data_IF_389977861502
#
_entry.id   IF_389977861502
#
_cell.length_a   1.000
_cell.length_b   1.000
_cell.length_c   1.000
_cell.angle_alpha   90.00
_cell.angle_beta   90.00
_cell.angle_gamma   90.00
#
_symmetry.space_group_name_H-M   'P 1'
#
loop_
_entity.id
_entity.type
_entity.pdbx_description
1 polymer ?
#
# COMPACT_ATOMS: atom_id res chain seq x y z
N UNK A 1 -18.13 15.27 1.93
CA UNK A 1 -16.92 14.31 1.94
C UNK A 1 -16.55 14.57 3.56
N UNK A 2 -16.86 13.12 4.28
CA UNK A 2 -16.61 12.82 5.51
C UNK A 2 -15.07 12.39 5.58
N UNK A 3 -14.19 12.94 6.86
CA UNK A 3 -12.97 13.20 7.03
C UNK A 3 -12.15 11.70 7.47
N UNK A 4 -11.13 11.25 6.63
CA UNK A 4 -11.39 10.14 6.52
C UNK A 4 -9.85 9.57 7.72
N UNK A 5 -9.75 8.65 8.57
CA UNK A 5 -9.19 8.95 9.82
C UNK A 5 -8.37 7.65 9.37
N UNK A 6 -6.98 7.76 9.22
CA UNK A 6 -6.08 6.57 9.19
C UNK A 6 -5.16 5.99 10.57
N UNK A 7 -5.43 4.56 11.26
CA UNK A 7 -4.21 4.76 12.12
C UNK A 7 -3.39 3.71 11.15
N UNK A 8 -1.80 4.11 12.00
CA UNK A 8 -0.78 3.89 11.61
C UNK A 8 -0.20 2.91 12.92
N UNK A 9 0.05 1.75 12.94
CA UNK A 9 1.30 0.87 13.72
C UNK A 9 2.12 0.34 13.37
N UNK A 10 3.68 0.85 13.66
CA UNK A 10 4.75 0.43 14.03
C UNK A 10 4.92 -0.64 14.39
N UNK A 11 5.35 -1.61 13.56
CA UNK A 11 6.04 -2.48 14.46
C UNK A 11 7.56 -3.05 14.44
N UNK A 12 8.38 -2.25 15.09
CA UNK A 12 10.11 -2.32 15.09
C UNK A 12 11.02 -3.55 14.81
N UNK A 13 10.65 -4.52 15.70
CA UNK A 13 10.82 -5.97 16.09
C UNK A 13 10.01 -6.81 14.78
N UNK A 14 9.60 -6.78 13.56
CA UNK A 14 9.21 -6.96 12.52
C UNK A 14 9.07 -6.25 11.42
N UNK A 15 10.26 -4.96 11.85
CA UNK A 15 10.01 -4.14 10.45
C UNK A 15 8.66 -3.84 9.54
N UNK A 16 7.73 -4.02 10.46
CA UNK A 16 5.98 -3.96 10.13
C UNK A 16 5.25 -2.52 9.78
N UNK A 17 4.76 -1.72 9.66
CA UNK A 17 3.98 -1.04 9.55
C UNK A 17 2.25 -1.78 9.15
N UNK A 18 1.15 -1.32 9.89
CA UNK A 18 0.42 -1.98 9.64
C UNK A 18 -0.80 -0.43 9.46
N UNK A 19 -1.78 -0.47 8.83
CA UNK A 19 -2.78 0.72 8.70
C UNK A 19 -3.75 0.18 8.13
N UNK A 20 -4.86 0.36 8.99
CA UNK A 20 -6.27 0.41 8.72
C UNK A 20 -6.93 1.79 8.64
N UNK A 21 -8.05 1.98 7.68
CA UNK A 21 -9.37 3.20 8.40
C UNK A 21 -9.96 2.94 9.36
N UNK A 22 -10.09 3.82 10.15
CA UNK A 22 -10.81 3.77 11.49
C UNK A 22 -12.35 4.27 11.14
N UNK A 23 -12.83 5.01 10.01
CA UNK A 23 -14.19 4.87 9.78
C UNK A 23 -14.73 4.62 8.20
N UNK A 24 -14.66 3.86 8.18
CA UNK A 24 -14.46 3.28 6.65
C UNK A 24 -15.85 3.21 6.36
N UNK A 25 -16.79 2.93 7.15
CA UNK A 25 -18.34 3.43 7.19
C UNK A 25 -18.67 4.45 6.89
N UNK A 26 -18.02 5.44 7.35
CA UNK A 26 -18.79 6.70 7.19
C UNK A 26 -18.34 7.52 5.39
N UNK A 27 -16.85 6.64 5.20
CA UNK A 27 -16.76 6.84 3.46
C UNK A 27 -17.84 5.75 2.58
N UNK A 28 -18.55 4.95 3.13
CA UNK A 28 -19.09 3.92 2.29
C UNK A 28 -18.49 2.92 1.79
N UNK A 29 -17.39 2.61 2.29
CA UNK A 29 -15.96 1.63 2.49
C UNK A 29 -16.65 0.52 3.30
N UNK A 30 -16.44 -0.97 3.10
CA UNK A 30 -16.47 -2.03 4.07
C UNK A 30 -15.51 -1.71 5.04
N UNK A 31 -14.06 -1.95 4.85
CA UNK A 31 -13.28 -2.40 5.49
C UNK A 31 -11.91 -1.38 4.66
N UNK A 32 -11.06 -0.90 5.11
CA UNK A 32 -9.75 -0.78 3.89
C UNK A 32 -8.38 -0.81 5.09
N UNK A 33 -7.77 -1.53 5.18
CA UNK A 33 -6.69 -2.54 5.84
C UNK A 33 -5.42 -2.92 5.10
N UNK A 34 -4.38 -2.64 5.97
CA UNK A 34 -3.38 -3.62 5.23
C UNK A 34 -1.72 -3.57 5.80
N UNK A 35 -0.49 -3.70 4.99
CA UNK A 35 0.60 -3.93 5.82
C UNK A 35 1.24 -3.50 4.96
N UNK A 36 2.89 -2.62 5.37
CA UNK A 36 3.99 -2.69 4.31
C UNK A 36 5.00 -3.29 5.80
N UNK A 37 5.89 -4.13 4.52
CA UNK A 37 6.99 -5.25 5.37
C UNK A 37 8.01 -4.90 4.47
N UNK A 38 9.09 -4.67 5.31
CA UNK A 38 10.68 -4.37 4.75
C UNK A 38 11.42 -5.83 5.41
N UNK A 39 11.89 -6.90 3.93
CA UNK A 39 12.77 -7.31 4.33
C UNK A 39 13.90 -7.55 3.48
N UNK A 40 15.05 -8.20 4.60
CA UNK A 40 16.67 -8.24 3.37
C UNK A 40 16.41 -9.05 2.57
N UNK A 41 16.64 -8.87 1.30
CA UNK A 41 17.12 -9.75 0.38
C UNK A 41 18.22 -9.79 -0.74
N UNK A 42 19.21 -10.13 0.38
CA UNK A 42 20.99 -10.22 -0.17
C UNK A 42 21.20 -8.81 0.36
N UNK A 43 21.16 -7.99 -1.23
CA UNK A 43 22.05 -7.23 -1.15
C UNK A 43 21.22 -5.33 -1.49
N UNK A 44 19.85 -5.89 -1.26
CA UNK A 44 18.58 -4.75 -1.45
C UNK A 44 17.58 -5.30 -0.11
N UNK A 45 16.95 -4.20 -0.13
CA UNK A 45 15.60 -4.58 0.90
C UNK A 45 14.32 -4.60 -0.17
N UNK A 46 13.81 -5.91 0.34
CA UNK A 46 12.26 -5.83 -0.28
C UNK A 46 11.16 -5.49 0.15
N UNK A 47 10.56 -4.55 -0.01
CA UNK A 47 9.37 -3.83 0.15
C UNK A 47 7.97 -4.70 -0.13
N UNK A 48 7.36 -5.46 0.66
CA UNK A 48 6.12 -6.24 0.65
C UNK A 48 5.06 -5.66 0.93
N UNK A 49 4.10 -4.91 -0.17
CA UNK A 49 2.76 -4.15 0.43
C UNK A 49 1.71 -4.93 0.35
N UNK A 50 0.81 -5.26 1.30
CA UNK A 50 -0.24 -6.05 1.10
C UNK A 50 -1.98 -5.04 1.78
N UNK A 51 -2.67 -5.05 0.79
CA UNK A 51 -3.72 -3.95 1.27
C UNK A 51 -5.05 -4.61 0.75
N UNK A 52 -5.92 -4.94 1.75
CA UNK A 52 -7.52 -5.27 1.74
C UNK A 52 -8.22 -3.41 1.49
N UNK A 53 -9.03 -3.98 0.60
CA UNK A 53 -9.92 -2.57 0.43
C UNK A 53 -11.78 -3.39 -0.12
N UNK A 54 -12.51 -2.59 0.38
CA UNK A 54 -14.08 -3.06 0.13
C UNK A 54 -14.38 -1.73 0.11
N UNK A 55 -15.14 -1.17 -1.52
CA UNK A 55 -15.64 0.51 -1.57
C UNK A 55 -16.14 -0.17 -3.03
N UNK A 56 -17.42 0.81 -3.01
CA UNK A 56 -18.72 0.56 -4.13
C UNK A 56 -17.32 0.49 -5.86
N UNK A 57 -17.98 0.05 -6.45
CA UNK A 57 -16.47 -0.26 -7.87
C UNK A 57 -15.47 -0.76 -7.56
N UNK A 58 -14.99 -1.57 -6.52
CA UNK A 58 -13.49 -1.98 -6.19
C UNK A 58 -13.39 -3.11 -7.28
N UNK A 59 -14.39 -4.04 -7.46
CA UNK A 59 -14.24 -5.33 -8.80
C UNK A 59 -13.90 -4.19 -10.16
N UNK A 60 -14.46 -2.96 -10.49
CA UNK A 60 -14.37 -2.16 -11.75
C UNK A 60 -12.90 -1.77 -11.69
N UNK A 61 -12.55 -1.36 -10.58
CA UNK A 61 -10.99 -0.82 -10.46
C UNK A 61 -10.14 -1.72 -10.64
N UNK A 62 -10.34 -2.96 -9.81
CA UNK A 62 -9.29 -3.84 -10.32
C UNK A 62 -9.30 -4.48 -11.48
N UNK A 63 -10.31 -4.45 -12.50
CA UNK A 63 -10.08 -5.10 -13.92
C UNK A 63 -9.65 -3.76 -14.75
N UNK A 64 -9.78 -2.43 -14.45
CA UNK A 64 -9.25 -1.81 -15.35
C UNK A 64 -7.98 -1.77 -15.32
N UNK A 65 -8.21 -1.38 -17.30
CA UNK A 65 -6.86 -1.49 -18.03
C UNK A 65 -6.13 -0.36 -17.67
N UNK A 66 -6.79 0.57 -18.20
CA UNK A 66 -6.82 2.21 -18.09
C UNK A 66 -5.78 2.94 -16.80
N UNK A 67 -5.31 4.45 -17.63
CA UNK A 67 -4.43 4.82 -16.41
C UNK A 67 -5.62 5.11 -15.26
N UNK A 68 -5.16 5.06 -13.90
CA UNK A 68 -6.38 4.97 -12.74
C UNK A 68 -6.70 4.13 -12.38
N UNK A 69 -6.75 2.64 -13.04
CA UNK A 69 -6.85 1.40 -12.54
C UNK A 69 -5.75 0.94 -11.41
N UNK A 70 -6.21 -0.48 -11.04
CA UNK A 70 -5.66 -0.36 -9.87
C UNK A 70 -3.68 -0.93 -10.17
N UNK A 71 -3.45 -1.54 -11.59
CA UNK A 71 -2.30 -1.78 -12.04
C UNK A 71 -1.45 -0.98 -12.20
N UNK A 72 -2.19 0.25 -12.88
CA UNK A 72 -1.56 1.81 -13.24
C UNK A 72 -1.05 2.80 -11.72
N UNK A 73 -2.30 2.44 -10.75
CA UNK A 73 -2.00 3.24 -9.51
C UNK A 73 -0.87 2.14 -9.01
N UNK A 74 -0.83 1.31 -8.83
CA UNK A 74 0.33 0.51 -7.79
C UNK A 74 1.38 0.45 -8.39
N UNK A 75 1.38 0.52 -9.69
CA UNK A 75 3.27 0.88 -10.47
C UNK A 75 3.71 2.24 -10.20
N UNK A 76 2.58 3.13 -10.27
CA UNK A 76 3.19 4.24 -10.02
C UNK A 76 3.40 4.79 -8.26
N UNK A 77 2.58 3.97 -7.35
CA UNK A 77 2.75 4.23 -5.77
C UNK A 77 4.51 3.39 -5.99
N UNK A 78 4.82 2.06 -6.52
CA UNK A 78 5.85 1.61 -6.18
C UNK A 78 7.04 3.05 -7.14
N UNK A 79 6.90 3.31 -7.65
CA UNK A 79 7.91 4.05 -8.45
C UNK A 79 8.32 5.04 -7.35
N UNK A 80 7.08 5.77 -6.90
CA UNK A 80 7.25 6.76 -6.05
C UNK A 80 8.05 6.44 -4.82
N UNK A 81 7.81 5.47 -4.24
CA UNK A 81 8.91 4.75 -3.44
C UNK A 81 9.80 4.67 -3.35
N UNK A 82 10.38 3.96 -4.48
CA UNK A 82 11.52 4.12 -4.78
C UNK A 82 12.25 4.68 -4.72
N UNK A 83 11.84 6.25 -5.57
CA UNK A 83 12.04 7.27 -5.75
C UNK A 83 12.69 7.87 -4.36
N UNK A 84 11.75 7.78 -3.58
CA UNK A 84 11.68 8.44 -2.06
C UNK A 84 12.73 8.03 -1.56
N UNK A 85 12.97 6.55 -1.14
CA UNK A 85 13.89 5.86 -0.76
C UNK A 85 14.88 5.89 -1.05
N UNK A 86 15.21 6.32 -2.80
CA UNK A 86 16.96 6.29 -3.19
C UNK A 86 17.19 8.09 -2.66
N UNK A 87 16.33 8.53 -1.95
CA UNK A 87 16.94 10.02 -1.21
C UNK A 87 17.70 9.94 -0.06
N UNK A 88 17.23 8.60 0.51
CA UNK A 88 17.40 8.30 1.90
C UNK A 88 18.88 7.24 1.80
N UNK A 89 19.02 6.15 0.53
CA UNK A 89 20.00 5.36 0.48
C UNK A 89 20.36 4.52 1.78
N UNK A 90 20.22 2.91 1.49
CA UNK A 90 20.73 2.02 0.31
C UNK A 90 19.70 1.63 -0.77
N UNK A 91 19.93 1.27 -1.78
CA UNK A 91 18.46 0.27 -2.51
C UNK A 91 17.51 -0.55 -2.73
N UNK A 92 16.52 -0.44 -2.12
CA UNK A 92 15.49 -0.64 -2.19
C UNK A 92 15.09 -1.36 -3.56
N UNK A 93 13.83 -2.43 -3.19
CA UNK A 93 13.39 -3.14 -4.68
C UNK A 93 11.61 -3.13 -3.78
N UNK A 94 11.58 -1.97 -4.56
CA UNK A 94 9.66 -2.64 -4.00
C UNK A 94 8.93 -3.50 -4.96
N UNK A 95 8.54 -4.72 -3.87
CA UNK A 95 7.39 -6.04 -5.18
C UNK A 95 6.03 -5.68 -4.14
N UNK A 96 5.50 -5.17 -4.77
CA UNK A 96 3.87 -4.87 -4.83
C UNK A 96 3.31 -6.09 -4.75
N UNK A 97 2.58 -6.99 -3.92
CA UNK A 97 1.71 -8.71 -4.02
C UNK A 97 0.08 -8.30 -3.62
N UNK A 98 -0.05 -7.86 -4.65
CA UNK A 98 -1.71 -7.63 -4.86
C UNK A 98 -2.26 -9.37 -4.58
N UNK A 99 -3.47 -9.35 -3.70
CA UNK A 99 -4.09 -10.76 -3.93
C UNK A 99 -5.59 -10.22 -3.87
#
# INVERSE_FOLDING_TARGET
MSKIFWQTTVIPELYRLEFKLLNAEDCCHDFHHGTIQLNPAGSYTKITQVAFFNFAGASVWVKCPWYGGMKSTLTKMAKWEQKAASRYKPKFVVAAVIH
#
